data_IF_907428806829
#
_entry.id   IF_907428806829
#
_cell.length_a   1.000
_cell.length_b   1.000
_cell.length_c   1.000
_cell.angle_alpha   90.00
_cell.angle_beta   90.00
_cell.angle_gamma   90.00
#
_symmetry.space_group_name_H-M   'P 1'
#
loop_
_entity.id
_entity.type
_entity.pdbx_description
1 polymer ?
#
# COMPACT_ATOMS: atom_id res chain seq x y z
N UNK A 1 10.27 3.08 18.91
CA UNK A 1 10.75 2.72 17.55
C UNK A 1 9.49 1.61 16.83
N UNK A 2 9.61 1.55 15.69
CA UNK A 2 7.77 0.81 15.82
C UNK A 2 8.05 -0.17 14.62
N UNK A 3 9.27 -0.65 14.93
CA UNK A 3 10.07 -1.92 14.87
C UNK A 3 9.75 -3.14 15.61
N UNK A 4 8.86 -4.37 15.29
CA UNK A 4 8.62 -5.27 16.24
C UNK A 4 8.77 -6.20 15.61
N UNK A 5 10.31 -7.62 16.11
CA UNK A 5 10.06 -8.81 15.48
C UNK A 5 9.57 -9.74 16.16
N UNK A 6 8.71 -10.61 14.93
CA UNK A 6 7.93 -11.31 15.24
C UNK A 6 8.76 -13.28 14.77
N UNK A 7 9.17 -14.19 15.99
CA UNK A 7 9.96 -15.13 15.83
C UNK A 7 11.13 -14.54 15.21
N UNK A 8 11.27 -15.63 14.46
CA UNK A 8 12.81 -15.21 13.48
C UNK A 8 13.19 -14.31 12.37
N UNK A 9 12.07 -13.48 12.67
CA UNK A 9 11.79 -12.61 11.77
C UNK A 9 11.91 -10.92 11.96
N UNK A 10 12.91 -10.57 11.30
CA UNK A 10 12.68 -8.98 11.61
C UNK A 10 12.57 -8.06 10.31
N UNK A 11 11.68 -6.69 10.52
CA UNK A 11 11.76 -5.88 9.18
C UNK A 11 12.74 -5.50 8.71
N UNK A 12 12.65 -5.57 7.61
CA UNK A 12 14.08 -4.91 6.92
C UNK A 12 13.57 -3.87 5.73
N UNK A 13 13.78 -2.80 6.29
CA UNK A 13 13.89 -1.27 5.84
C UNK A 13 14.71 -0.51 5.45
N UNK A 14 14.43 -0.19 4.12
CA UNK A 14 16.12 1.04 3.66
C UNK A 14 15.82 1.90 4.73
N UNK A 15 17.12 2.07 4.59
CA UNK A 15 17.30 3.63 5.75
C UNK A 15 16.75 4.87 5.03
N UNK A 16 16.74 5.17 3.60
CA UNK A 16 15.79 6.31 3.47
C UNK A 16 14.12 6.69 3.42
N UNK A 17 13.79 5.22 4.14
CA UNK A 17 12.30 5.42 4.17
C UNK A 17 11.46 6.32 5.59
N UNK A 18 10.91 6.91 5.53
CA UNK A 18 10.56 7.37 6.69
C UNK A 18 9.15 6.48 7.45
N UNK A 19 9.70 6.15 8.42
CA UNK A 19 8.84 5.10 9.72
C UNK A 19 7.79 6.12 10.41
N UNK A 20 7.01 6.78 10.66
CA UNK A 20 6.67 7.72 11.81
C UNK A 20 6.58 7.02 13.10
N UNK A 21 6.82 7.59 14.01
CA UNK A 21 7.20 6.89 14.95
C UNK A 21 6.05 6.74 16.17
N UNK A 22 4.68 6.68 15.47
CA UNK A 22 3.68 5.81 16.45
C UNK A 22 3.15 4.37 14.95
N UNK A 23 3.46 4.19 14.03
CA UNK A 23 3.18 3.26 13.27
C UNK A 23 3.87 2.00 13.67
N UNK A 24 3.71 0.67 13.37
CA UNK A 24 3.92 -0.61 14.16
C UNK A 24 4.39 -1.28 12.66
N UNK A 25 5.44 -1.92 12.64
CA UNK A 25 6.07 -2.95 10.97
C UNK A 25 6.62 -4.21 11.88
N UNK A 26 6.21 -5.19 11.87
CA UNK A 26 5.50 -6.42 12.95
C UNK A 26 6.26 -7.43 11.46
N UNK A 27 7.64 -8.37 12.09
CA UNK A 27 7.46 -9.26 11.70
C UNK A 27 8.29 -9.80 9.80
N UNK A 28 7.61 -10.29 9.15
CA UNK A 28 8.71 -10.41 7.60
C UNK A 28 7.94 -9.28 7.00
N UNK A 29 8.19 -8.22 6.62
CA UNK A 29 8.25 -6.90 6.52
C UNK A 29 9.76 -6.64 5.58
N UNK A 30 9.38 -6.42 4.34
CA UNK A 30 10.34 -5.56 3.51
C UNK A 30 9.74 -4.35 2.81
N UNK A 31 10.34 -3.15 3.08
CA UNK A 31 10.16 -1.85 2.43
C UNK A 31 11.34 -1.21 1.58
N UNK A 32 11.28 -1.23 0.26
CA UNK A 32 12.02 -0.06 -0.41
C UNK A 32 12.21 1.26 -0.39
N UNK A 33 13.09 1.06 -1.20
CA UNK A 33 13.56 3.00 -1.07
C UNK A 33 13.38 3.78 -1.05
N UNK A 34 12.92 4.90 -0.25
CA UNK A 34 12.19 6.52 -0.60
C UNK A 34 10.77 6.34 -0.07
N UNK A 35 10.49 5.24 0.12
CA UNK A 35 8.59 4.82 0.57
C UNK A 35 8.94 4.94 2.09
N UNK A 36 6.98 5.80 2.07
CA UNK A 36 6.88 6.34 3.92
C UNK A 36 5.51 5.56 4.17
N UNK A 37 5.81 5.07 5.56
CA UNK A 37 4.78 4.63 5.99
C UNK A 37 4.16 5.64 7.20
N UNK A 38 2.64 5.68 7.12
CA UNK A 38 2.69 7.04 8.04
C UNK A 38 2.09 6.94 9.23
N UNK A 39 1.09 8.00 10.24
CA UNK A 39 0.84 7.36 11.61
C UNK A 39 -0.22 6.51 11.97
N UNK A 40 -0.18 5.73 12.58
CA UNK A 40 -1.15 4.82 13.33
C UNK A 40 -1.74 4.13 12.02
N UNK A 41 -0.11 3.72 11.34
CA UNK A 41 -0.17 2.77 9.86
C UNK A 41 0.31 1.52 10.85
N UNK A 42 -0.48 -0.04 10.34
CA UNK A 42 -0.21 -1.26 10.74
C UNK A 42 0.44 -2.02 9.76
N UNK A 43 1.76 -2.33 9.70
CA UNK A 43 1.85 -3.58 8.44
C UNK A 43 2.75 -4.69 9.22
N UNK A 44 1.57 -5.74 9.23
CA UNK A 44 2.10 -6.80 10.36
C UNK A 44 2.21 -8.27 9.26
N UNK A 45 3.40 -8.76 9.32
CA UNK A 45 3.61 -9.64 8.60
C UNK A 45 3.95 -10.73 9.52
N UNK A 46 3.30 -11.28 10.49
CA UNK A 46 3.43 -12.08 11.19
C UNK A 46 3.28 -13.78 10.83
N UNK A 47 2.46 -14.39 10.40
CA UNK A 47 1.89 -14.95 9.52
C UNK A 47 2.21 -15.58 8.12
N UNK A 48 2.41 -14.26 7.22
CA UNK A 48 3.19 -14.68 6.07
C UNK A 48 3.90 -13.28 5.57
N UNK A 49 4.62 -13.14 4.61
CA UNK A 49 5.25 -11.88 4.19
C UNK A 49 4.76 -10.69 3.48
N UNK A 50 5.24 -9.37 3.69
CA UNK A 50 4.91 -8.36 3.24
C UNK A 50 5.76 -7.53 2.34
N UNK A 51 5.59 -7.28 1.17
CA UNK A 51 6.66 -6.85 0.62
C UNK A 51 6.14 -5.28 -0.04
N UNK A 52 6.92 -4.35 -0.06
CA UNK A 52 6.69 -2.76 -0.22
C UNK A 52 7.71 -2.24 -1.73
N UNK A 53 7.43 -2.22 -2.56
CA UNK A 53 8.53 -1.31 -3.20
C UNK A 53 8.90 -0.29 -3.14
N UNK A 54 9.57 0.46 -4.32
CA UNK A 54 10.22 1.87 -3.66
C UNK A 54 8.81 3.10 -4.10
N UNK A 55 9.50 4.12 -3.38
CA UNK A 55 8.51 5.33 -3.94
C UNK A 55 6.96 5.11 -3.29
N UNK A 56 6.78 4.44 -2.43
CA UNK A 56 5.74 3.93 -2.20
C UNK A 56 5.13 4.32 -1.26
N UNK A 57 4.27 4.73 -0.24
CA UNK A 57 3.29 5.82 0.84
C UNK A 57 2.10 4.46 1.06
N UNK A 58 2.10 4.62 2.16
CA UNK A 58 0.92 4.56 3.05
C UNK A 58 0.63 4.61 4.27
N UNK A 59 -0.58 5.55 3.57
CA UNK A 59 -1.33 6.66 4.70
C UNK A 59 -1.36 6.46 5.95
N UNK A 60 -1.87 7.45 6.78
CA UNK A 60 -2.22 7.40 7.90
C UNK A 60 -3.34 6.18 8.34
N UNK A 61 -3.40 5.41 9.82
CA UNK A 61 -4.40 4.58 10.43
C UNK A 61 -4.99 3.71 8.95
N UNK A 62 -3.65 3.39 8.00
CA UNK A 62 -3.89 2.13 7.37
C UNK A 62 -3.48 0.82 7.70
N UNK A 63 -3.98 -0.26 7.21
CA UNK A 63 -3.69 -2.03 8.05
C UNK A 63 -3.32 -2.62 6.92
N UNK A 64 -2.24 -3.25 6.71
CA UNK A 64 -1.81 -4.14 6.06
C UNK A 64 -1.61 -5.79 6.19
N UNK A 65 -1.93 -6.53 5.98
CA UNK A 65 -1.71 -7.82 6.54
C UNK A 65 -1.97 -9.20 5.54
N UNK A 66 -1.91 -10.70 5.74
CA UNK A 66 -1.69 -11.43 5.40
C UNK A 66 -2.95 -12.45 5.56
N UNK A 67 -2.88 -13.63 4.89
CA UNK A 67 -3.06 -14.52 5.53
C UNK A 67 -2.21 -15.93 5.43
N UNK A 68 -2.54 -16.70 6.33
CA UNK A 68 -1.22 -17.51 7.13
C UNK A 68 -1.13 -18.16 5.77
N UNK A 69 0.85 -17.88 5.42
CA UNK A 69 1.16 -19.53 4.54
C UNK A 69 0.47 -19.57 3.47
N UNK A 70 -0.39 -18.53 2.98
CA UNK A 70 -1.64 -18.76 2.26
C UNK A 70 -1.29 -17.47 0.87
N UNK A 71 -1.83 -16.26 0.94
CA UNK A 71 -1.72 -14.94 0.91
C UNK A 71 -0.96 -13.81 1.45
N UNK A 72 0.10 -13.91 0.71
CA UNK A 72 1.01 -12.92 1.37
C UNK A 72 0.46 -11.58 1.02
N UNK A 73 0.94 -9.78 1.24
CA UNK A 73 0.13 -8.95 0.68
C UNK A 73 1.96 -8.19 -0.01
N UNK A 74 1.69 -7.92 -1.25
CA UNK A 74 2.86 -7.32 -2.28
C UNK A 74 2.36 -6.07 -2.79
N UNK A 75 2.99 -4.90 -2.67
CA UNK A 75 2.63 -3.49 -3.03
C UNK A 75 3.94 -2.99 -3.85
N UNK A 76 3.96 -2.69 -5.11
CA UNK A 76 4.85 -2.62 -5.94
C UNK A 76 5.19 -1.04 -5.91
N UNK A 77 6.34 -0.81 -6.77
CA UNK A 77 6.71 0.88 -6.66
C UNK A 77 5.83 2.29 -7.25
N UNK A 78 5.77 3.34 -6.90
CA UNK A 78 5.48 4.75 -7.03
C UNK A 78 3.93 4.15 -6.57
N UNK A 79 3.04 3.54 -5.22
CA UNK A 79 1.96 3.41 -4.66
C UNK A 79 1.64 4.23 -3.93
N UNK A 80 0.36 4.39 -4.35
CA UNK A 80 -0.21 5.21 -3.36
C UNK A 80 -1.39 4.55 -2.61
N UNK A 81 -1.13 4.43 -1.03
CA UNK A 81 -2.27 3.74 -0.15
C UNK A 81 -3.06 4.67 0.73
N UNK A 82 -4.49 5.14 0.00
CA UNK A 82 -4.74 6.55 0.83
C UNK A 82 -4.98 5.90 2.37
N UNK A 83 -5.63 7.13 3.10
CA UNK A 83 -5.77 6.84 5.01
C UNK A 83 -6.85 6.14 5.31
N UNK A 84 -6.53 5.19 6.10
CA UNK A 84 -7.44 4.20 6.73
C UNK A 84 -7.65 3.16 5.34
N UNK A 85 -6.91 2.76 4.91
CA UNK A 85 -7.11 1.65 3.68
C UNK A 85 -7.06 0.40 4.41
N UNK A 86 -7.44 -1.18 4.05
CA UNK A 86 -7.00 -2.21 4.70
C UNK A 86 -6.90 -3.25 3.36
N UNK A 87 -5.31 -3.49 3.37
CA UNK A 87 -5.13 -4.69 2.50
C UNK A 87 -4.84 -5.42 3.19
N UNK A 88 -5.65 -6.93 2.37
CA UNK A 88 -4.99 -7.96 2.99
C UNK A 88 -5.00 -9.45 2.30
N UNK A 89 -3.46 -9.93 2.11
CA UNK A 89 -3.46 -11.05 1.12
C UNK A 89 -3.53 -10.94 -0.59
N UNK A 90 -3.29 -9.52 -0.71
CA UNK A 90 -3.60 -8.97 -2.03
C UNK A 90 -2.31 -8.49 -2.71
N UNK A 91 -2.19 -8.26 -4.10
CA UNK A 91 -0.97 -7.74 -4.77
C UNK A 91 -1.77 -6.53 -5.26
N UNK A 92 -0.93 -5.21 -5.35
CA UNK A 92 -1.44 -4.24 -5.72
C UNK A 92 0.36 -3.90 -6.67
N UNK A 93 -0.01 -3.67 -7.86
CA UNK A 93 1.26 -3.54 -9.76
C UNK A 93 1.74 -1.70 -9.18
N UNK A 94 2.77 -1.57 -9.75
CA UNK A 94 3.48 -0.08 -9.81
C UNK A 94 2.41 0.60 -10.33
N UNK A 95 2.80 2.23 -9.99
CA UNK A 95 1.41 3.35 -10.24
C UNK A 95 0.55 2.82 -9.86
N UNK A 96 0.20 2.35 -9.11
CA UNK A 96 -1.30 2.47 -8.82
C UNK A 96 -1.70 3.16 -7.49
N UNK A 97 -3.21 3.66 -7.60
CA UNK A 97 -4.04 4.34 -6.13
C UNK A 97 -4.99 3.30 -5.73
N UNK A 98 -4.99 3.22 -4.31
CA UNK A 98 -6.04 3.05 -3.42
C UNK A 98 -6.17 4.12 -2.82
N UNK A 99 -7.61 4.35 -3.04
CA UNK A 99 -8.68 6.15 -2.30
C UNK A 99 -8.74 5.39 -1.33
N UNK A 100 -8.58 6.36 -0.25
CA UNK A 100 -9.04 6.28 1.24
C UNK A 100 -10.39 6.08 1.77
N UNK A 101 -9.90 5.14 2.84
CA UNK A 101 -11.12 4.34 3.41
C UNK A 101 -11.13 2.85 2.53
N UNK A 102 -10.40 2.40 1.25
CA UNK A 102 -10.73 1.75 0.59
C UNK A 102 -10.39 0.01 0.93
N UNK A 103 -11.16 -1.20 0.86
CA UNK A 103 -10.64 -2.60 1.59
C UNK A 103 -10.46 -3.51 0.44
N UNK A 104 -9.60 -4.10 0.32
CA UNK A 104 -8.76 -4.33 -1.02
C UNK A 104 -8.60 -6.28 0.33
N UNK A 105 -9.40 -6.95 -0.34
CA UNK A 105 -9.31 -8.31 -0.13
C UNK A 105 -8.36 -9.33 -0.09
N UNK A 106 -7.85 -10.62 0.47
CA UNK A 106 -7.03 -11.71 -0.35
C UNK A 106 -7.34 -11.97 -1.81
N UNK A 107 -6.74 -12.69 -2.66
CA UNK A 107 -6.18 -12.50 -4.02
C UNK A 107 -6.34 -11.95 -5.01
N UNK A 108 -6.47 -10.68 -4.78
CA UNK A 108 -7.33 -9.57 -5.59
C UNK A 108 -5.52 -9.15 -5.65
N UNK A 109 -5.45 -8.75 -7.17
CA UNK A 109 -4.52 -8.32 -7.84
C UNK A 109 -5.00 -6.83 -8.80
N UNK A 110 -4.36 -5.62 -8.48
CA UNK A 110 -5.05 -4.59 -8.85
C UNK A 110 -3.49 -3.99 -9.79
N UNK A 111 -3.66 -4.15 -11.38
CA UNK A 111 -2.76 -4.09 -12.21
C UNK A 111 -2.09 -2.58 -12.12
N UNK A 112 -1.19 -2.24 -13.01
CA UNK A 112 -0.53 -1.42 -12.82
C UNK A 112 -1.59 -0.12 -13.39
N UNK A 113 -0.95 1.10 -13.15
CA UNK A 113 -1.98 2.43 -13.73
C UNK A 113 -3.14 1.87 -13.25
N UNK A 114 -3.38 1.77 -11.99
CA UNK A 114 -4.97 1.89 -11.82
C UNK A 114 -5.26 2.21 -10.71
N UNK A 115 -6.92 2.50 -10.34
CA UNK A 115 -7.23 3.75 -8.64
C UNK A 115 -8.03 2.53 -8.85
N UNK A 116 -8.31 2.83 -7.72
CA UNK A 116 -9.26 2.28 -6.76
C UNK A 116 -10.05 3.41 -6.06
N UNK A 117 -11.24 3.99 -6.17
CA UNK A 117 -12.11 5.18 -5.76
C UNK A 117 -12.45 4.61 -4.28
N UNK A 118 -12.16 6.22 -3.51
CA UNK A 118 -12.27 5.94 -2.05
C UNK A 118 -13.32 5.07 -1.69
N UNK A 119 -13.51 4.83 -0.54
CA UNK A 119 -14.76 3.71 0.48
C UNK A 119 -14.45 2.37 -0.91
N UNK A 120 -14.02 1.85 -1.38
CA UNK A 120 -14.91 0.79 -1.93
C UNK A 120 -14.10 -0.39 -1.54
N UNK A 121 -14.65 -1.32 -1.75
CA UNK A 121 -14.88 -2.45 -1.26
C UNK A 121 -14.30 -3.50 -2.16
N UNK A 122 -12.96 -4.45 -2.75
CA UNK A 122 -12.77 -5.10 -3.11
C UNK A 122 -13.01 -6.58 -3.21
N UNK A 123 -13.72 -7.70 -3.78
CA UNK A 123 -13.92 -8.59 -3.15
C UNK A 123 -12.90 -9.45 -2.97
N UNK A 124 -12.32 -10.79 -2.55
CA UNK A 124 -11.48 -11.78 -2.86
C UNK A 124 -11.40 -12.04 -4.08
N UNK A 125 -10.12 -12.65 -4.80
CA UNK A 125 -10.27 -13.23 -6.17
C UNK A 125 -10.05 -11.97 -7.58
N UNK A 126 -10.47 -10.80 -6.75
CA UNK A 126 -10.98 -9.75 -8.29
C UNK A 126 -9.61 -9.69 -8.53
N UNK A 127 -9.34 -9.21 -10.02
CA UNK A 127 -8.34 -9.25 -10.84
C UNK A 127 -9.04 -7.63 -11.47
N UNK A 128 -8.26 -6.69 -11.75
CA UNK A 128 -8.33 -5.25 -11.79
C UNK A 128 -7.42 -5.37 -13.19
N UNK A 129 -7.94 -5.06 -14.03
CA UNK A 129 -6.42 -4.73 -15.32
C UNK A 129 -5.95 -3.61 -15.58
N UNK A 130 -4.90 -3.57 -16.04
CA UNK A 130 -3.94 -2.15 -16.11
C UNK A 130 -4.82 -1.03 -16.18
N UNK A 131 -4.27 0.18 -16.04
CA UNK A 131 -5.58 1.36 -16.47
C UNK A 131 -6.91 1.72 -16.28
N UNK A 132 -7.46 0.61 -14.57
CA UNK A 132 -8.11 0.89 -14.71
C UNK A 132 -9.27 2.00 -13.51
N UNK A 133 -10.10 2.67 -13.65
CA UNK A 133 -10.80 2.88 -12.17
C UNK A 133 -11.91 1.68 -11.97
N UNK A 134 -12.13 1.37 -10.87
CA UNK A 134 -12.84 0.54 -9.99
C UNK A 134 -13.61 1.46 -8.70
N UNK A 135 -14.83 0.96 -8.29
CA UNK A 135 -15.44 1.68 -7.08
C UNK A 135 -16.37 0.97 -6.73
N UNK A 136 -17.14 1.18 -5.67
CA UNK A 136 -18.37 0.89 -4.76
C UNK A 136 -18.27 -0.15 -3.97
N UNK A 137 -19.54 -0.62 -3.62
CA UNK A 137 -19.37 -1.88 -2.58
C UNK A 137 -20.52 -3.03 -2.67
N UNK A 138 -19.98 -3.95 -3.34
CA UNK A 138 -18.77 -4.06 -3.92
C UNK A 138 -18.29 -2.94 -5.06
N UNK A 139 -16.82 -3.42 -5.42
CA UNK A 139 -16.23 -2.14 -6.31
C UNK A 139 -16.42 -3.26 -7.58
N UNK A 140 -16.68 -2.46 -8.91
CA UNK A 140 -16.80 -2.94 -9.99
C UNK A 140 -16.44 -1.47 -11.13
N UNK A 141 -15.74 -1.98 -12.31
CA UNK A 141 -15.06 -1.35 -13.13
C UNK A 141 -16.04 -0.16 -13.53
N UNK A 142 -15.78 0.87 -13.81
CA UNK A 142 -16.51 2.22 -14.06
C UNK A 142 -15.71 2.90 -15.32
N UNK A 143 -14.37 2.72 -15.54
CA UNK A 143 -14.11 3.20 -17.13
C UNK A 143 -12.62 2.67 -17.05
N UNK A 144 -11.91 3.46 -18.02
CA UNK A 144 -10.58 3.31 -17.79
C UNK A 144 -10.09 4.84 -17.92
N UNK A 145 -8.70 4.55 -16.83
CA UNK A 145 -8.37 6.15 -16.74
C UNK A 145 -7.85 6.80 -17.93
N UNK A 146 -7.69 7.91 -17.55
CA UNK A 146 -6.97 9.17 -18.31
C UNK A 146 -5.81 9.73 -18.29
N UNK A 147 -5.03 10.14 -19.43
CA UNK A 147 -3.87 10.68 -18.70
C UNK A 147 -3.20 11.56 -17.78
N UNK A 148 -5.07 12.44 -17.38
CA UNK A 148 -4.27 13.47 -16.07
C UNK A 148 -4.68 12.46 -14.87
N UNK A 149 -5.15 11.36 -15.01
CA UNK A 149 -5.14 10.79 -13.96
C UNK A 149 -3.90 10.37 -13.79
N UNK A 150 -3.17 9.54 -14.77
CA UNK A 150 -2.13 8.96 -14.37
C UNK A 150 -1.06 10.04 -14.45
N UNK A 151 -0.90 11.17 -14.85
CA UNK A 151 -0.46 12.50 -14.30
C UNK A 151 -0.29 12.37 -12.49
N UNK A 152 -1.90 12.71 -12.30
CA UNK A 152 -1.95 12.78 -10.99
C UNK A 152 -1.12 11.66 -9.88
N UNK A 153 -1.31 10.15 -10.52
CA UNK A 153 -1.20 9.29 -9.96
C UNK A 153 0.60 9.08 -9.36
N UNK A 154 1.42 9.85 -10.32
CA UNK A 154 2.82 9.89 -10.37
C UNK A 154 2.99 10.83 -9.58
N UNK A 155 2.38 12.13 -9.84
CA UNK A 155 2.40 13.35 -8.90
C UNK A 155 2.46 13.11 -7.53
N UNK A 156 1.18 12.07 -7.40
CA UNK A 156 0.87 11.74 -5.12
C UNK A 156 1.94 10.87 -5.06
N UNK A 157 2.58 10.28 -5.72
CA UNK A 157 3.61 9.19 -5.20
C UNK A 157 4.88 10.16 -5.02
N UNK A 158 5.18 11.39 -5.91
CA UNK A 158 6.15 11.95 -5.69
C UNK A 158 6.27 13.44 -4.71
N UNK A 159 4.74 13.47 -4.35
CA UNK A 159 4.67 14.45 -3.43
C UNK A 159 4.92 13.65 -1.78
N UNK A 160 4.46 12.59 -1.70
CA UNK A 160 4.94 11.71 -0.52
C UNK A 160 6.67 11.55 -0.29
N UNK A 161 6.88 11.39 -1.18
CA UNK A 161 8.30 11.12 -1.45
C UNK A 161 8.64 12.92 -0.49
N UNK A 162 8.56 14.05 -1.46
CA UNK A 162 9.15 15.28 -0.76
C UNK A 162 8.76 15.40 0.50
N UNK A 163 7.30 15.10 1.07
CA UNK A 163 6.93 15.34 2.25
C UNK A 163 7.55 14.13 3.41
N UNK A 164 8.02 13.11 2.79
CA UNK A 164 8.86 12.35 3.67
C UNK A 164 10.10 13.09 4.47
N UNK A 165 10.60 13.52 3.28
CA UNK A 165 12.26 13.72 3.29
C UNK A 165 12.21 15.31 4.60
N UNK A 166 11.05 15.79 4.70
CA UNK A 166 10.74 17.33 5.57
C UNK A 166 10.34 16.78 6.97
N UNK A 167 9.61 14.95 6.99
CA UNK A 167 9.68 14.57 8.73
C UNK A 167 10.84 14.37 8.68
N UNK A 168 12.25 13.40 7.84
CA UNK A 168 13.60 12.87 8.45
C UNK A 168 14.27 13.95 8.94
N UNK A 169 14.00 15.63 8.38
CA UNK A 169 15.19 16.51 8.66
C UNK A 169 14.87 17.20 9.99
N UNK A 170 13.76 16.55 10.74
CA UNK A 170 12.97 17.26 12.08
C UNK A 170 14.01 16.57 12.88
#
# INVERSE_FOLDING_TARGET
MSLLPFKNKIPRINSDCFIAPNSMIIGDVEIGSMSSVWFGTVVRGDVFHIRVGSNTNIQDNSVVHVTTNKYPTIIGNNVTIGHSVILHGCSIFDNSLIGIGSVVLDQCEIEEWSIIAAGSMVKPGTKIASGKLWGGLPAKEIRDINDKEREWIAELSNNYVKLSRQYLSI
#
